data_IF_308104261787
#
_entry.id   IF_308104261787
#
_cell.length_a   1.000
_cell.length_b   1.000
_cell.length_c   1.000
_cell.angle_alpha   90.00
_cell.angle_beta   90.00
_cell.angle_gamma   90.00
#
_symmetry.space_group_name_H-M   'P 1'
#
loop_
_entity.id
_entity.type
_entity.pdbx_description
1 polymer ?
#
# COMPACT_ATOMS: atom_id res chain seq x y z
N UNK A 1 -6.73 -17.51 -9.84
CA UNK A 1 -7.31 -16.97 -8.79
C UNK A 1 -7.43 -15.08 -9.39
N UNK A 2 -8.17 -14.57 -8.86
CA UNK A 2 -8.14 -13.04 -9.51
C UNK A 2 -7.85 -12.25 -7.88
N UNK A 3 -7.41 -11.27 -7.84
CA UNK A 3 -6.79 -10.43 -6.81
C UNK A 3 -7.64 -8.91 -7.45
N UNK A 4 -7.92 -8.70 -6.71
CA UNK A 4 -8.58 -6.92 -6.38
C UNK A 4 -6.78 -6.26 -5.64
N UNK A 5 -6.14 -5.38 -6.36
CA UNK A 5 -5.56 -4.42 -5.70
C UNK A 5 -5.48 -3.14 -5.21
N UNK A 6 -5.54 -3.19 -3.85
CA UNK A 6 -6.34 -2.08 -3.13
C UNK A 6 -5.31 -0.95 -3.06
N UNK A 7 -3.73 -0.94 -2.84
CA UNK A 7 -2.90 0.26 -2.61
C UNK A 7 -1.37 -0.38 -3.34
N UNK A 8 -1.24 0.38 -3.80
CA UNK A 8 0.83 -0.19 -4.89
C UNK A 8 1.49 0.89 -4.57
N UNK A 9 2.80 0.74 -4.00
CA UNK A 9 3.93 1.67 -4.03
C UNK A 9 5.39 1.11 -4.49
N UNK A 10 5.91 2.10 -5.39
CA UNK A 10 6.65 1.89 -5.89
C UNK A 10 8.38 1.76 -4.91
N UNK A 11 9.06 0.85 -5.22
CA UNK A 11 10.38 0.53 -4.40
C UNK A 11 11.46 0.83 -5.17
N UNK A 12 10.93 0.28 -6.62
CA UNK A 12 12.48 0.93 -7.31
C UNK A 12 11.67 0.73 -8.67
N UNK A 13 12.77 1.78 -9.24
CA UNK A 13 12.66 1.77 -11.39
C UNK A 13 13.51 1.76 -11.68
N UNK A 14 13.52 1.51 -12.58
CA UNK A 14 14.98 1.35 -14.03
C UNK A 14 14.32 1.55 -15.58
N UNK A 15 15.06 1.36 -16.61
CA UNK A 15 14.52 1.60 -17.65
C UNK A 15 13.33 1.39 -18.29
N UNK A 16 13.17 0.41 -17.92
CA UNK A 16 11.99 -0.82 -18.57
C UNK A 16 10.65 -0.75 -17.91
N UNK A 17 11.19 -0.63 -16.61
CA UNK A 17 9.69 -0.98 -15.68
C UNK A 17 10.23 -0.62 -14.24
N UNK A 18 9.13 -1.34 -13.69
CA UNK A 18 9.50 -0.77 -12.06
C UNK A 18 8.74 -1.76 -11.07
N UNK A 19 9.51 -1.72 -9.96
CA UNK A 19 8.73 -2.60 -8.70
C UNK A 19 8.35 -2.44 -8.18
N UNK A 20 7.22 -3.00 -7.32
CA UNK A 20 6.88 -2.31 -6.58
C UNK A 20 5.66 -3.38 -5.24
N UNK A 21 5.12 -3.10 -4.11
CA UNK A 21 4.81 -3.93 -3.40
C UNK A 21 3.13 -2.87 -3.31
N UNK A 22 2.29 -4.11 -2.74
CA UNK A 22 0.94 -3.87 -2.92
C UNK A 22 0.05 -4.76 -2.13
N UNK A 23 -0.52 -4.03 -1.37
CA UNK A 23 -1.86 -4.38 -0.59
C UNK A 23 -3.02 -5.24 -2.05
N UNK A 24 -3.07 -6.28 -1.83
CA UNK A 24 -4.15 -7.16 -2.76
C UNK A 24 -4.92 -8.36 -2.01
N UNK A 25 -6.02 -8.16 -2.29
CA UNK A 25 -6.85 -9.13 -1.63
C UNK A 25 -7.83 -10.33 -2.84
N UNK A 26 -7.88 -11.38 -2.44
CA UNK A 26 -8.31 -12.27 -3.67
C UNK A 26 -9.65 -11.67 -3.23
N UNK A 27 -10.12 -11.93 -4.63
CA UNK A 27 -12.16 -12.10 -4.97
C UNK A 27 -12.85 -12.83 -4.05
N UNK A 28 -12.18 -13.63 -4.04
CA UNK A 28 -13.12 -14.86 -3.02
C UNK A 28 -13.06 -14.63 -1.60
N UNK A 29 -11.96 -14.15 -1.04
CA UNK A 29 -12.01 -13.90 0.06
C UNK A 29 -11.76 -12.57 0.70
N UNK A 30 -12.18 -12.29 2.09
CA UNK A 30 -12.07 -10.77 2.38
C UNK A 30 -10.80 -10.85 3.50
N UNK A 31 -9.67 -10.50 2.70
CA UNK A 31 -8.26 -10.86 3.59
C UNK A 31 -7.28 -10.13 2.58
N UNK A 32 -6.95 -8.67 3.26
CA UNK A 32 -5.73 -8.29 2.55
C UNK A 32 -4.22 -9.24 2.89
N UNK A 33 -3.53 -8.94 1.61
CA UNK A 33 -2.17 -9.57 1.63
C UNK A 33 -1.09 -8.89 0.77
N UNK A 34 -0.03 -9.22 0.95
CA UNK A 34 1.25 -8.32 0.48
C UNK A 34 1.84 -9.11 -0.89
N UNK A 35 2.19 -8.43 -1.84
CA UNK A 35 2.23 -8.90 -2.95
C UNK A 35 3.83 -8.04 -3.33
N UNK A 36 4.64 -8.68 -3.55
CA UNK A 36 5.81 -8.57 -4.34
C UNK A 36 5.84 -8.90 -5.85
N UNK A 37 6.03 -7.63 -6.84
CA UNK A 37 5.98 -7.78 -8.28
C UNK A 37 6.25 -7.08 -9.05
N UNK A 38 6.91 -6.83 -10.21
CA UNK A 38 7.34 -5.65 -11.06
C UNK A 38 6.25 -5.37 -12.46
N UNK A 39 6.25 -4.59 -13.28
CA UNK A 39 6.03 -4.53 -14.48
C UNK A 39 7.17 -3.84 -14.83
N UNK A 40 6.85 -4.46 -16.07
CA UNK A 40 7.96 -4.09 -17.80
C UNK A 40 7.46 -3.94 -18.94
N UNK A 41 7.42 -2.69 -19.63
CA UNK A 41 7.10 -2.66 -20.18
C UNK A 41 5.74 -2.16 -20.44
N UNK A 42 5.26 -1.87 -19.22
CA UNK A 42 3.92 -1.67 -18.87
C UNK A 42 3.10 -3.57 -18.69
N UNK A 43 3.72 -4.29 -18.35
CA UNK A 43 2.94 -5.21 -18.46
C UNK A 43 3.23 -6.01 -17.25
N UNK A 44 2.57 -6.80 -15.99
CA UNK A 44 2.98 -7.31 -15.17
C UNK A 44 3.96 -8.94 -15.23
N UNK A 45 4.53 -8.36 -14.11
CA UNK A 45 5.36 -9.66 -14.64
C UNK A 45 5.28 -10.42 -13.18
N UNK A 46 4.83 -11.97 -13.29
CA UNK A 46 4.48 -12.85 -11.93
C UNK A 46 5.92 -13.38 -11.72
N UNK A 47 6.95 -12.48 -11.43
CA UNK A 47 8.22 -12.86 -11.23
C UNK A 47 8.97 -12.58 -9.78
N UNK A 48 9.75 -13.43 -9.11
CA UNK A 48 10.26 -12.54 -8.17
C UNK A 48 10.98 -11.01 -8.20
N UNK A 49 10.26 -10.26 -6.99
CA UNK A 49 10.91 -9.00 -7.56
C UNK A 49 12.63 -8.36 -6.95
N UNK A 50 13.71 -8.33 -8.21
CA UNK A 50 14.79 -8.29 -7.81
C UNK A 50 15.57 -6.38 -7.89
N UNK A 51 15.42 -6.10 -6.81
CA UNK A 51 16.18 -4.74 -6.52
C UNK A 51 17.89 -5.01 -6.28
N UNK A 52 18.44 -3.53 -6.76
CA UNK A 52 19.56 -3.19 -6.41
C UNK A 52 20.02 -3.27 -4.95
N UNK A 53 20.65 -3.73 -4.67
CA UNK A 53 21.71 -3.96 -2.96
C UNK A 53 22.20 -2.58 -2.55
N UNK A 54 21.35 -1.63 -2.94
CA UNK A 54 21.89 -0.37 -2.61
C UNK A 54 21.38 0.22 -0.92
N UNK A 55 21.95 1.10 0.09
CA UNK A 55 21.71 0.79 1.46
C UNK A 55 20.33 1.75 0.94
N UNK A 56 19.99 3.06 0.27
CA UNK A 56 18.94 3.94 0.40
C UNK A 56 17.65 2.83 -0.15
N UNK A 57 18.10 1.83 -1.25
CA UNK A 57 16.86 1.27 -1.66
C UNK A 57 16.29 -0.17 -0.79
N UNK A 58 17.63 -0.60 0.22
CA UNK A 58 16.68 -1.41 1.26
C UNK A 58 16.27 -0.87 2.24
N UNK A 59 16.44 0.58 2.32
CA UNK A 59 15.32 1.25 3.68
C UNK A 59 14.57 1.90 2.93
N UNK A 60 14.15 2.35 2.05
CA UNK A 60 13.02 2.57 1.67
C UNK A 60 12.13 1.43 1.40
N UNK A 61 12.46 0.18 0.75
CA UNK A 61 11.80 -1.19 0.99
C UNK A 61 11.57 -1.19 2.46
N UNK A 62 12.03 -0.91 3.20
CA UNK A 62 11.93 -1.88 4.55
C UNK A 62 10.67 -0.65 5.06
N UNK A 63 10.93 0.87 5.07
CA UNK A 63 10.11 1.73 5.40
C UNK A 63 8.44 1.14 4.43
N UNK A 64 8.43 1.17 3.22
CA UNK A 64 6.98 0.73 2.44
C UNK A 64 6.68 -0.20 2.69
N UNK A 65 7.73 -1.50 3.23
CA UNK A 65 6.82 -2.49 3.69
C UNK A 65 6.01 -2.49 4.77
N UNK A 66 6.62 -1.99 5.70
CA UNK A 66 6.64 -1.86 7.33
C UNK A 66 5.21 -1.38 7.47
N UNK A 67 5.06 -0.55 6.76
CA UNK A 67 4.11 0.70 6.49
C UNK A 67 2.47 0.14 5.93
N UNK A 68 2.55 -0.71 4.89
CA UNK A 68 2.15 -1.38 3.95
C UNK A 68 1.48 -2.50 4.75
N UNK A 69 2.23 -3.16 5.53
CA UNK A 69 2.16 -4.50 6.19
C UNK A 69 0.61 -3.91 7.19
N UNK A 70 1.58 -2.53 7.97
CA UNK A 70 0.51 -1.99 9.25
C UNK A 70 -0.89 -1.74 8.51
N UNK A 71 -1.21 -1.30 7.47
CA UNK A 71 -2.47 -0.80 6.96
C UNK A 71 -3.27 -2.36 6.65
N UNK A 72 -2.51 -3.09 6.10
CA UNK A 72 -3.14 -4.75 5.97
C UNK A 72 -3.75 -4.81 6.99
N UNK A 73 -3.23 -4.78 8.17
CA UNK A 73 -3.28 -5.54 9.54
C UNK A 73 -4.63 -4.50 10.28
N UNK A 74 -4.48 -3.10 10.46
CA UNK A 74 -5.24 -2.37 10.48
C UNK A 74 -6.83 -2.72 9.89
N UNK A 75 -6.41 -2.30 8.55
CA UNK A 75 -8.09 -2.16 8.11
C UNK A 75 -8.39 -2.85 6.93
N UNK A 76 -9.84 -2.91 6.92
CA UNK A 76 -10.10 -3.78 5.87
C UNK A 76 -10.42 -3.69 4.01
N UNK A 77 -10.14 -4.41 3.73
CA UNK A 77 -10.27 -3.97 2.12
C UNK A 77 -11.07 -2.72 2.00
N UNK A 78 -12.25 -3.00 1.93
CA UNK A 78 -12.99 -1.93 1.89
C UNK A 78 -12.56 -0.31 2.55
N UNK A 79 -12.17 -0.84 3.90
CA UNK A 79 -11.87 0.48 4.22
C UNK A 79 -10.15 1.15 3.55
N UNK A 80 -9.60 0.03 3.24
CA UNK A 80 -8.52 0.48 2.70
C UNK A 80 -8.99 1.39 0.98
N UNK A 81 -9.52 0.73 0.34
CA UNK A 81 -10.17 1.44 -0.66
C UNK A 81 -10.86 2.44 -0.64
N UNK A 82 -11.38 2.90 0.46
CA UNK A 82 -11.93 3.78 0.92
C UNK A 82 -11.02 5.60 1.34
N UNK A 83 -9.75 4.68 1.86
CA UNK A 83 -8.86 5.61 1.61
C UNK A 83 -8.12 6.00 1.42
N UNK A 84 -7.90 5.27 -0.17
CA UNK A 84 -7.15 5.33 -1.18
C UNK A 84 -8.01 6.27 -1.92
N UNK A 85 -9.13 6.19 -2.46
CA UNK A 85 -10.46 7.05 -2.94
C UNK A 85 -10.32 8.70 -2.35
N UNK A 86 -10.16 8.76 -0.98
CA UNK A 86 -10.11 10.04 -0.40
C UNK A 86 -9.30 10.93 -0.61
N UNK A 87 -8.02 10.22 0.23
CA UNK A 87 -6.55 10.65 -0.10
C UNK A 87 -5.32 10.46 -0.61
N UNK A 88 -5.64 9.42 -1.87
CA UNK A 88 -4.89 9.35 -3.03
C UNK A 88 -3.71 8.24 -1.94
N UNK A 89 -2.31 7.68 -2.91
CA UNK A 89 -1.97 6.64 -2.54
C UNK A 89 -1.12 7.65 -1.88
N UNK A 90 -0.22 8.95 -1.90
CA UNK A 90 0.82 9.25 -1.48
C UNK A 90 0.57 9.47 0.04
N UNK A 91 -0.43 10.04 0.03
CA UNK A 91 -0.64 10.58 1.54
C UNK A 91 -1.26 9.39 2.38
N UNK A 92 -1.26 8.21 2.24
CA UNK A 92 -1.67 6.94 2.99
C UNK A 92 -1.11 6.85 3.74
N UNK A 93 0.58 6.75 3.05
CA UNK A 93 1.88 6.40 3.87
C UNK A 93 1.91 6.98 4.72
N UNK A 94 1.80 8.59 5.46
CA UNK A 94 1.73 9.41 6.00
C UNK A 94 0.95 9.08 7.16
N UNK A 95 -0.25 8.76 6.71
CA UNK A 95 -0.89 8.40 7.61
C UNK A 95 -0.85 7.07 8.95
N UNK A 96 0.45 5.90 8.46
CA UNK A 96 0.63 5.25 9.57
C UNK A 96 1.63 5.58 10.52
N UNK A 97 2.01 7.46 10.43
CA UNK A 97 2.34 7.66 11.65
C UNK A 97 1.25 7.58 12.54
N UNK A 98 0.49 8.40 11.68
CA UNK A 98 -1.34 8.89 12.56
C UNK A 98 -1.73 7.77 13.31
N UNK A 99 -1.58 6.22 12.58
CA UNK A 99 -2.28 5.41 13.12
C UNK A 99 -1.50 4.67 14.66
N UNK A 100 -0.18 4.98 14.76
CA UNK A 100 0.62 4.44 15.26
C UNK A 100 0.39 5.52 17.18
N UNK A 101 0.26 6.88 16.19
CA UNK A 101 -0.15 8.04 17.70
C UNK A 101 -1.22 7.57 18.44
N UNK A 102 -2.42 7.63 17.14
CA UNK A 102 -3.95 7.92 17.78
C UNK A 102 -4.60 6.49 17.76
N UNK A 103 -4.42 5.58 16.74
CA UNK A 103 -4.68 4.22 16.77
C UNK A 103 -5.98 4.51 15.59
N UNK A 104 -6.66 3.69 15.33
CA UNK A 104 -7.61 3.43 14.32
C UNK A 104 -8.70 4.09 14.40
N UNK A 105 -9.85 4.11 15.57
CA UNK A 105 -11.00 4.60 15.97
C UNK A 105 -10.54 5.97 15.75
N UNK A 106 -9.74 6.87 16.37
CA UNK A 106 -9.35 7.99 16.57
C UNK A 106 -9.42 8.71 15.24
N UNK A 107 -8.41 7.86 14.27
CA UNK A 107 -7.99 8.74 12.83
C UNK A 107 -9.47 8.43 12.04
N UNK A 108 -10.19 7.35 12.23
CA UNK A 108 -11.17 7.22 11.55
C UNK A 108 -12.71 8.25 11.98
N UNK A 109 -12.35 8.45 12.84
CA UNK A 109 -13.62 10.03 13.67
C UNK A 109 -12.72 11.50 12.98
N UNK A 110 -11.90 11.33 13.14
CA UNK A 110 -11.05 12.41 12.55
C UNK A 110 -11.57 12.52 10.57
N UNK A 111 -11.28 11.55 10.05
CA UNK A 111 -11.21 11.76 8.86
C UNK A 111 -12.90 11.62 8.53
N UNK A 112 -13.73 11.21 8.98
CA UNK A 112 -15.39 11.50 8.81
C UNK A 112 -15.62 12.92 9.40
N UNK A 113 -15.03 13.63 10.21
CA UNK A 113 -15.70 14.78 10.96
C UNK A 113 -14.94 16.05 8.92
N UNK A 114 -13.94 15.67 8.87
CA UNK A 114 -13.56 16.28 7.79
C UNK A 114 -14.23 16.11 6.75
N UNK A 115 -15.05 14.95 6.06
CA UNK A 115 -15.36 14.62 5.13
C UNK A 115 -16.71 15.31 5.24
N UNK A 116 -17.37 15.83 6.32
CA UNK A 116 -18.74 16.09 6.94
C UNK A 116 -18.91 17.55 6.86
N UNK A 117 -17.46 18.48 6.94
CA UNK A 117 -17.35 19.60 6.53
C UNK A 117 -17.22 20.00 5.42
N UNK A 118 -16.61 19.05 4.57
CA UNK A 118 -16.68 19.59 3.46
C UNK A 118 -17.78 19.30 2.08
#
# INVERSE_FOLDING_TARGET
MRYRTLLEQTVDEWEDGYGVVQIVTPESVDENQLRFCYYKEGEFVNRPLTMAPSEQAAERTGEIVETMASLARTFTPDEIEALVEELGEEKILELSVLIEELGKSRLMEILREETEQA
#
